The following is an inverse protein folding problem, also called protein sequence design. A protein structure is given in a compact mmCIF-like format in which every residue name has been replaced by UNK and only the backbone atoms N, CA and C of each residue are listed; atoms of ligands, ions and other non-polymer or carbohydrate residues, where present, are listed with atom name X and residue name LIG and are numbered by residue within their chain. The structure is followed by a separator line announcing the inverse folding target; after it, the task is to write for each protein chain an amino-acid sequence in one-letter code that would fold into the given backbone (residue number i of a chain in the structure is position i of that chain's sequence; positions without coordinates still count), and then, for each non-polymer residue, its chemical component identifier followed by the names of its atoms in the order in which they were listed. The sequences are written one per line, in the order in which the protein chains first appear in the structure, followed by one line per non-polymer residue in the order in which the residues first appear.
data_IF_212638897132
#
_entry.id   IF_212638897132
#
_cell.length_a   1.000
_cell.length_b   1.000
_cell.length_c   1.000
_cell.angle_alpha   90.00
_cell.angle_beta   90.00
_cell.angle_gamma   90.00
#
_symmetry.space_group_name_H-M   'P 1'
#
loop_
_entity.id
_entity.type
_entity.pdbx_description
1 polymer ?
#
# COMPACT_ATOMS: atom_id res chain seq x y z
N UNK A 1 -16.66 -3.62 -9.57
CA UNK A 1 -16.53 -2.30 -10.68
C UNK A 1 -16.21 -1.23 -9.47
N UNK A 2 -14.91 -0.23 -9.65
CA UNK A 2 -14.36 0.62 -8.66
C UNK A 2 -14.29 1.91 -9.27
N UNK A 3 -13.97 2.87 -8.66
CA UNK A 3 -13.92 4.25 -9.01
C UNK A 3 -12.05 4.38 -9.03
N UNK A 4 -11.49 5.31 -10.19
CA UNK A 4 -9.88 5.41 -10.11
C UNK A 4 -9.75 6.09 -10.91
N UNK A 5 -9.00 7.12 -9.78
CA UNK A 5 -8.89 8.63 -10.42
C UNK A 5 -7.41 8.18 -11.33
N UNK A 6 -7.26 8.71 -12.34
CA UNK A 6 -5.78 8.90 -13.04
C UNK A 6 -5.64 10.31 -13.46
N UNK A 7 -4.07 10.73 -12.09
CA UNK A 7 -3.54 11.81 -12.39
C UNK A 7 -2.20 11.51 -13.13
N UNK A 8 -2.72 12.22 -14.50
CA UNK A 8 -1.45 11.95 -15.48
C UNK A 8 -1.32 12.84 -16.18
N UNK A 9 -0.24 14.16 -16.63
CA UNK A 9 -0.33 15.38 -17.29
C UNK A 9 -0.51 14.88 -18.81
N UNK A 10 0.15 13.47 -19.38
CA UNK A 10 -0.14 13.20 -20.86
C UNK A 10 -1.70 12.87 -21.17
N UNK A 11 -2.50 13.24 -21.97
CA UNK A 11 -3.60 12.65 -22.21
C UNK A 11 -3.45 11.32 -22.71
N UNK A 12 -2.31 11.45 -23.88
CA UNK A 12 -2.72 9.97 -24.10
C UNK A 12 -2.34 9.19 -23.54
N UNK A 13 -1.00 8.86 -22.32
CA UNK A 13 -1.28 7.83 -21.70
C UNK A 13 -2.67 7.63 -20.59
N UNK A 14 -2.95 8.62 -20.35
CA UNK A 14 -4.46 9.08 -19.19
C UNK A 14 -5.60 8.31 -20.40
N UNK A 15 -5.39 8.24 -21.36
CA UNK A 15 -6.45 7.99 -22.32
C UNK A 15 -6.17 6.31 -22.70
N UNK A 16 -5.25 6.14 -22.75
CA UNK A 16 -4.60 4.56 -22.94
C UNK A 16 -5.29 3.57 -21.76
N UNK A 17 -4.92 4.53 -20.40
CA UNK A 17 -5.31 3.64 -18.89
C UNK A 17 -6.65 3.58 -18.88
N UNK A 18 -7.45 5.11 -18.94
CA UNK A 18 -8.38 5.27 -19.04
C UNK A 18 -9.64 4.18 -19.62
N UNK A 19 -9.08 3.56 -20.75
CA UNK A 19 -9.46 2.88 -22.14
C UNK A 19 -9.41 1.00 -21.51
N UNK A 20 -8.81 0.70 -20.57
CA UNK A 20 -7.97 -0.52 -20.12
C UNK A 20 -8.31 -0.79 -19.03
N UNK A 21 -8.81 0.22 -18.09
CA UNK A 21 -9.89 0.41 -16.76
C UNK A 21 -11.02 0.20 -17.10
N UNK A 22 -11.79 0.77 -18.20
CA UNK A 22 -13.19 0.59 -18.28
C UNK A 22 -13.44 -1.14 -18.91
N UNK A 23 -12.62 -1.49 -19.74
CA UNK A 23 -12.60 -2.87 -20.46
C UNK A 23 -12.31 -3.82 -19.19
N UNK A 24 -12.20 -3.38 -17.97
CA UNK A 24 -12.06 -4.33 -16.88
C UNK A 24 -13.17 -3.86 -16.01
N UNK A 25 -13.94 -3.43 -16.48
CA UNK A 25 -15.06 -2.83 -15.28
C UNK A 25 -14.92 -1.87 -13.96
N UNK A 26 -13.62 -0.93 -14.56
CA UNK A 26 -14.16 0.00 -13.26
C UNK A 26 -14.25 1.37 -13.90
N UNK A 27 -14.62 2.95 -13.33
CA UNK A 27 -14.80 3.40 -13.79
C UNK A 27 -13.78 4.62 -13.57
N UNK A 28 -13.27 5.46 -14.61
CA UNK A 28 -12.14 5.99 -14.34
C UNK A 28 -12.87 6.98 -14.47
N UNK A 29 -11.54 8.16 -13.87
CA UNK A 29 -11.61 10.02 -13.57
C UNK A 29 -10.53 10.11 -14.01
N UNK A 30 -10.38 11.37 -14.54
CA UNK A 30 -8.95 12.09 -15.20
C UNK A 30 -8.91 13.61 -14.43
N UNK A 31 -7.38 13.55 -13.89
CA UNK A 31 -6.63 14.89 -13.79
C UNK A 31 -5.46 15.23 -14.11
N UNK A 32 -4.84 15.95 -15.03
CA UNK A 32 -3.99 16.42 -15.43
C UNK A 32 -3.18 17.21 -14.92
N UNK A 33 -3.02 17.37 -13.92
CA UNK A 33 -2.62 17.94 -13.02
C UNK A 33 -2.70 17.75 -11.28
N UNK A 34 -1.87 17.97 -10.68
CA UNK A 34 -1.23 17.56 -9.10
C UNK A 34 -2.24 18.55 -8.67
N UNK A 35 -2.98 19.71 -8.45
CA UNK A 35 -3.84 20.23 -7.85
C UNK A 35 -5.04 20.04 -8.06
N UNK A 36 -5.41 19.67 -9.08
CA UNK A 36 -6.83 18.94 -9.94
C UNK A 36 -6.56 17.45 -9.26
N UNK A 37 -5.64 16.94 -9.20
CA UNK A 37 -5.84 15.33 -9.02
C UNK A 37 -6.39 15.39 -7.16
N UNK A 38 -5.67 16.55 -6.64
CA UNK A 38 -6.39 16.46 -5.04
C UNK A 38 -7.57 16.94 -4.85
N UNK A 39 -8.31 17.84 -5.94
CA UNK A 39 -9.56 18.46 -5.56
C UNK A 39 -11.08 17.49 -6.37
N UNK A 40 -10.28 16.09 -7.03
CA UNK A 40 -11.40 15.23 -7.10
C UNK A 40 -10.94 14.19 -6.61
N UNK A 41 -9.92 13.69 -5.63
CA UNK A 41 -9.76 12.90 -4.69
C UNK A 41 -10.70 13.34 -3.50
N UNK A 42 -10.85 14.38 -3.36
CA UNK A 42 -11.48 14.85 -1.86
C UNK A 42 -12.86 14.75 -2.24
N UNK A 43 -13.39 15.43 -3.17
CA UNK A 43 -14.43 15.24 -4.11
C UNK A 43 -15.20 14.02 -4.03
N UNK A 44 -14.43 13.21 -4.48
CA UNK A 44 -15.48 12.26 -5.57
C UNK A 44 -14.72 10.56 -5.07
N UNK A 45 -13.42 10.63 -3.87
CA UNK A 45 -13.56 9.57 -3.09
C UNK A 45 -12.96 8.48 -3.50
N UNK A 46 -12.24 8.46 -4.62
CA UNK A 46 -11.83 6.92 -5.47
C UNK A 46 -11.43 6.31 -4.69
N UNK A 47 -11.86 4.82 -5.50
CA UNK A 47 -11.20 3.57 -4.51
C UNK A 47 -9.27 3.79 -4.73
N UNK A 48 -9.09 4.44 -5.48
CA UNK A 48 -7.66 4.19 -6.02
C UNK A 48 -7.08 5.49 -6.84
N UNK A 49 -6.09 5.69 -6.69
CA UNK A 49 -5.24 6.67 -7.57
C UNK A 49 -4.35 6.18 -8.40
N UNK A 50 -4.17 5.99 -9.34
CA UNK A 50 -2.64 6.49 -10.37
C UNK A 50 -2.42 7.81 -10.39
N UNK A 51 -0.93 7.72 -10.01
CA UNK A 51 -0.68 8.80 -9.78
C UNK A 51 0.96 9.09 -10.82
N UNK A 52 0.97 9.90 -11.66
CA UNK A 52 2.09 10.06 -12.25
C UNK A 52 3.59 11.09 -11.19
N UNK A 53 4.13 10.49 -11.57
CA UNK A 53 5.53 11.66 -10.50
C UNK A 53 5.36 12.89 -10.96
N UNK A 54 5.14 13.13 -11.98
CA UNK A 54 6.18 14.18 -12.94
C UNK A 54 5.28 14.82 -13.43
N UNK A 55 3.95 15.81 -12.66
CA UNK A 55 2.80 16.51 -13.33
C UNK A 55 3.78 18.44 -12.82
N UNK A 56 2.95 18.88 -13.82
CA UNK A 56 2.88 20.18 -13.61
C UNK A 56 2.37 20.97 -12.60
N UNK A 57 3.11 21.86 -12.01
CA UNK A 57 2.91 22.70 -10.35
C UNK A 57 2.83 21.56 -9.63
N UNK A 58 2.12 20.64 -9.33
CA UNK A 58 2.78 19.63 -7.70
C UNK A 58 2.87 18.51 -8.85
N UNK A 59 3.96 18.02 -8.01
CA UNK A 59 4.38 16.87 -8.27
C UNK A 59 3.83 15.60 -7.57
N UNK A 60 4.53 14.28 -8.78
CA UNK A 60 3.29 13.39 -7.51
C UNK A 60 3.98 13.21 -5.65
N UNK A 61 4.74 13.36 -5.66
CA UNK A 61 4.74 13.15 -4.03
C UNK A 61 4.55 14.35 -2.74
N UNK A 62 3.99 15.38 -4.03
CA UNK A 62 3.59 16.73 -3.32
C UNK A 62 2.23 16.17 -3.24
N UNK A 63 1.55 15.97 -4.17
CA UNK A 63 0.28 15.04 -4.22
C UNK A 63 -0.09 14.45 -3.20
N UNK A 64 0.34 13.14 -2.87
CA UNK A 64 0.64 12.18 -1.95
C UNK A 64 0.80 12.46 -0.35
N UNK A 65 2.01 13.45 -0.33
CA UNK A 65 1.77 14.10 1.25
C UNK A 65 0.66 14.88 1.67
N UNK A 66 0.23 15.64 0.26
CA UNK A 66 -1.04 16.10 1.05
C UNK A 66 -2.33 15.17 1.27
N UNK A 67 -2.62 13.86 -0.11
CA UNK A 67 -3.25 13.02 0.67
C UNK A 67 -3.27 12.48 2.16
N UNK A 68 -1.82 12.22 1.93
CA UNK A 68 -1.98 11.21 3.23
C UNK A 68 -2.01 11.90 4.25
N UNK A 69 -2.13 13.66 4.74
CA UNK A 69 -2.15 14.65 5.53
C UNK A 69 -3.83 14.60 6.02
N UNK A 70 -4.46 14.70 4.63
CA UNK A 70 -5.83 14.92 5.09
C UNK A 70 -6.86 13.88 5.13
N UNK A 71 -7.35 13.55 6.45
CA UNK A 71 -8.59 12.47 6.77
C UNK A 71 -9.27 11.47 5.95
N UNK A 72 -9.59 12.49 5.21
CA UNK A 72 -10.62 12.09 4.01
C UNK A 72 -10.32 11.32 2.70
N UNK A 73 -8.49 11.28 2.46
CA UNK A 73 -8.03 10.53 1.56
C UNK A 73 -6.64 9.69 1.81
N UNK A 74 -6.22 10.01 3.43
CA UNK A 74 -4.81 9.57 3.73
C UNK A 74 -5.18 7.72 3.81
N UNK A 75 -6.23 7.12 3.53
CA UNK A 75 -5.93 5.79 3.32
C UNK A 75 -6.49 5.48 2.25
N UNK A 76 -7.17 6.11 1.05
CA UNK A 76 -6.88 5.67 -0.95
C UNK A 76 -5.50 4.98 -1.26
N UNK A 77 -5.72 4.22 -1.60
CA UNK A 77 -4.58 3.48 -2.10
C UNK A 77 -3.97 4.26 -3.22
N UNK A 78 -2.37 4.19 -3.47
CA UNK A 78 -1.94 5.40 -4.52
C UNK A 78 -1.20 4.09 -5.22
N UNK A 79 -1.30 4.27 -6.21
CA UNK A 79 0.15 3.19 -7.05
C UNK A 79 0.84 4.70 -7.90
N UNK A 80 2.14 4.41 -7.76
CA UNK A 80 2.78 5.32 -8.46
C UNK A 80 3.08 4.85 -10.30
N UNK A 81 3.12 6.01 -11.34
CA UNK A 81 3.11 5.58 -12.35
C UNK A 81 4.82 6.45 -12.96
N UNK A 82 5.58 5.68 -13.10
CA UNK A 82 7.19 6.84 -13.42
C UNK A 82 7.69 6.23 -14.36
N UNK A 83 8.67 7.54 -15.03
CA UNK A 83 9.12 7.06 -15.94
C UNK A 83 10.60 6.52 -15.54
N UNK A 84 11.16 6.77 -13.40
CA UNK A 84 12.01 6.77 -13.16
C UNK A 84 12.49 5.54 -12.33
N UNK A 85 13.34 4.26 -13.07
CA UNK A 85 13.43 3.02 -12.83
C UNK A 85 14.84 3.30 -11.87
N UNK A 86 15.26 4.62 -11.38
CA UNK A 86 16.14 4.56 -10.25
C UNK A 86 15.51 4.08 -8.81
N UNK A 87 16.06 3.25 -8.02
CA UNK A 87 16.28 2.92 -7.10
C UNK A 87 15.37 3.68 -5.77
N UNK A 88 16.51 4.94 -5.74
CA UNK A 88 16.27 5.86 -4.86
C UNK A 88 14.49 7.16 -4.73
N UNK A 89 13.86 7.23 -5.67
CA UNK A 89 12.78 7.84 -6.44
C UNK A 89 11.43 6.85 -6.19
N UNK A 90 11.93 4.93 -5.87
CA UNK A 90 10.72 4.27 -5.74
C UNK A 90 11.02 4.50 -4.13
N UNK A 91 11.84 4.64 -3.64
CA UNK A 91 12.02 4.18 -2.16
C UNK A 91 11.55 5.37 -1.12
N UNK A 92 11.70 6.60 -1.93
CA UNK A 92 11.06 7.85 -1.47
C UNK A 92 9.45 7.77 -1.14
N UNK A 93 9.23 7.37 -2.69
CA UNK A 93 7.48 7.71 -2.93
C UNK A 93 7.11 6.07 -1.70
N UNK A 94 7.55 5.03 -1.25
CA UNK A 94 7.01 4.32 -0.69
C UNK A 94 7.46 4.65 0.53
N UNK A 95 8.45 5.50 1.29
CA UNK A 95 8.34 5.74 2.09
C UNK A 95 7.25 7.39 2.63
N UNK A 96 6.79 7.44 1.61
CA UNK A 96 5.68 8.32 1.95
C UNK A 96 4.17 7.83 1.46
N UNK A 97 3.87 6.20 1.39
CA UNK A 97 3.04 6.11 1.80
C UNK A 97 2.03 5.47 0.58
N UNK A 98 2.95 5.63 -0.45
CA UNK A 98 2.50 4.48 -1.55
C UNK A 98 2.17 3.02 -1.81
N UNK A 99 1.17 2.77 -2.43
CA UNK A 99 1.34 1.11 -2.02
C UNK A 99 1.53 0.05 -2.95
N UNK A 100 2.14 0.97 -4.18
CA UNK A 100 2.72 0.01 -5.05
C UNK A 100 3.34 0.93 -6.38
N UNK A 101 3.92 0.76 -7.18
CA UNK A 101 4.22 1.82 -8.75
C UNK A 101 4.85 0.50 -9.29
N UNK A 102 4.41 1.76 -11.14
CA UNK A 102 4.32 1.41 -12.18
C UNK A 102 5.39 1.59 -12.87
N UNK A 103 6.34 1.18 -13.56
CA UNK A 103 7.37 1.53 -14.58
C UNK A 103 6.97 1.85 -15.89
N UNK A 104 6.92 3.19 -16.40
CA UNK A 104 6.91 3.78 -18.09
C UNK A 104 8.08 3.30 -19.25
N UNK A 105 7.93 2.72 -19.65
CA UNK A 105 6.87 1.90 -20.47
C UNK A 105 6.23 0.59 -19.46
N UNK A 106 4.97 0.85 -19.55
CA UNK A 106 4.19 -0.18 -18.77
C UNK A 106 3.19 -0.72 -19.80
N UNK A 107 2.94 -2.53 -19.30
CA UNK A 107 1.84 -2.99 -20.43
C UNK A 107 0.64 -2.98 -19.95
N UNK A 108 -0.23 -2.34 -20.42
CA UNK A 108 -2.04 -1.65 -20.32
C UNK A 108 -2.27 -3.16 -19.09
N UNK A 109 -1.89 -4.22 -19.46
CA UNK A 109 -2.21 -5.66 -18.71
C UNK A 109 -2.07 -5.63 -17.27
N UNK A 110 -0.26 -5.22 -17.62
CA UNK A 110 0.42 -5.18 -16.04
C UNK A 110 -0.38 -4.11 -15.01
N UNK A 111 -0.78 -2.87 -15.67
CA UNK A 111 -1.57 -2.37 -14.99
C UNK A 111 -2.44 -2.58 -14.48
N UNK A 112 -3.38 -3.37 -14.64
CA UNK A 112 -4.89 -3.56 -15.02
C UNK A 112 -4.54 -4.49 -13.58
N UNK A 113 -3.51 -5.36 -13.75
CA UNK A 113 -3.27 -6.56 -13.10
C UNK A 113 -3.01 -6.09 -11.75
N UNK A 114 -2.34 -5.08 -11.60
CA UNK A 114 -1.74 -4.46 -10.27
C UNK A 114 -3.41 -3.49 -9.33
N UNK A 115 -3.45 -2.87 -10.55
CA UNK A 115 -4.86 -2.41 -10.19
C UNK A 115 -5.92 -3.10 -9.16
N UNK A 116 -5.57 -3.78 -10.27
CA UNK A 116 -7.04 -5.26 -9.49
C UNK A 116 -6.01 -5.86 -7.60
N UNK A 117 -5.31 -6.19 -7.93
CA UNK A 117 -4.16 -6.51 -6.98
C UNK A 117 -4.08 -6.15 -5.73
N UNK A 118 -3.93 -4.29 -5.76
CA UNK A 118 -4.06 -3.22 -4.56
C UNK A 118 -5.95 -2.87 -4.57
N UNK A 119 -6.72 -3.35 -5.57
CA UNK A 119 -7.99 -2.90 -4.87
C UNK A 119 -8.99 -4.31 -4.03
N UNK A 120 -8.14 -5.39 -4.78
CA UNK A 120 -8.38 -6.50 -3.58
C UNK A 120 -8.06 -6.26 -2.18
N UNK A 121 -6.72 -5.81 -1.89
CA UNK A 121 -6.48 -5.44 -0.72
C UNK A 121 -7.73 -4.71 0.33
N UNK A 122 -8.49 -3.73 -0.32
CA UNK A 122 -9.34 -2.59 -0.22
C UNK A 122 -10.92 -3.68 0.17
N UNK A 123 -10.93 -4.50 -0.80
CA UNK A 123 -12.19 -5.28 -0.60
C UNK A 123 -12.48 -6.03 0.90
N UNK A 124 -13.81 -4.92 1.47
CA UNK A 124 -14.06 -5.83 2.54
C UNK A 124 -14.66 -7.09 2.42
N UNK A 125 -14.30 -7.98 3.66
CA UNK A 125 -15.22 -8.79 3.71
C UNK A 125 -16.38 -8.73 4.44
N UNK A 126 -17.64 -8.69 4.05
CA UNK A 126 -18.91 -8.68 5.08
C UNK A 126 -18.62 -9.47 5.99
N UNK A 127 -18.96 -8.51 7.16
CA UNK A 127 -18.97 -9.59 8.99
C UNK A 127 -18.30 -8.56 9.61
N UNK A 128 -18.74 -8.30 10.67
CA UNK A 128 -17.81 -7.37 11.53
C UNK A 128 -16.42 -7.84 12.24
N UNK A 129 -15.27 -8.30 11.97
CA UNK A 129 -14.26 -8.72 12.39
C UNK A 129 -13.31 -8.14 13.21
N UNK A 130 -13.57 -7.61 14.27
CA UNK A 130 -12.94 -6.92 15.00
C UNK A 130 -11.71 -8.05 15.38
N UNK A 131 -10.16 -8.55 15.20
CA UNK A 131 -9.61 -9.17 16.04
C UNK A 131 -9.12 -8.81 16.41
N UNK A 132 -8.72 -9.34 18.04
CA UNK A 132 -7.89 -8.49 18.92
C UNK A 132 -6.26 -9.22 18.90
N UNK A 133 -5.64 -9.07 19.42
CA UNK A 133 -4.15 -10.10 18.92
C UNK A 133 -3.20 -8.95 20.91
N UNK A 134 -3.70 -9.47 21.97
CA UNK A 134 -2.79 -8.76 22.85
C UNK A 134 -3.04 -7.02 22.40
N UNK A 135 -2.24 -6.64 22.50
CA UNK A 135 -1.95 -5.19 22.49
C UNK A 135 -3.13 -4.15 21.00
N UNK A 136 -2.96 -4.85 20.07
CA UNK A 136 -3.64 -5.09 18.79
C UNK A 136 -4.46 -5.05 18.64
N UNK A 137 -5.87 -4.07 17.79
CA UNK A 137 -6.97 -4.54 17.41
C UNK A 137 -7.43 -4.05 16.28
N UNK A 138 -7.51 -4.98 15.16
CA UNK A 138 -7.74 -4.69 14.24
C UNK A 138 -9.61 -4.22 13.15
N UNK A 139 -10.19 -3.39 13.28
CA UNK A 139 -11.20 -3.35 12.27
C UNK A 139 -11.20 -3.46 11.12
N UNK A 140 -10.87 -5.26 10.66
CA UNK A 140 -10.91 -5.27 8.74
C UNK A 140 -12.22 -4.61 8.41
N UNK A 141 -13.58 -4.24 8.38
CA UNK A 141 -14.04 -3.53 7.77
C UNK A 141 -13.38 -1.89 8.00
N UNK A 142 -13.43 -1.52 8.70
CA UNK A 142 -12.67 0.26 8.41
C UNK A 142 -11.53 0.12 8.19
N UNK A 143 -10.66 -0.60 8.02
CA UNK A 143 -9.45 -1.08 7.59
C UNK A 143 -8.45 0.41 8.94
N UNK A 144 -9.06 -0.54 10.00
CA UNK A 144 -8.57 0.90 11.57
C UNK A 144 -7.37 0.06 11.98
N UNK A 145 -6.78 0.19 12.40
CA UNK A 145 -5.67 -0.56 13.74
C UNK A 145 -5.84 0.36 14.43
N UNK A 146 -5.76 -0.13 15.72
CA UNK A 146 -5.56 0.23 16.90
C UNK A 146 -4.55 -0.32 18.02
N UNK A 147 -3.75 0.46 19.22
CA UNK A 147 -2.73 -0.06 19.99
C UNK A 147 -3.37 0.20 21.23
N UNK A 148 -3.24 -0.66 21.84
CA UNK A 148 -4.07 -0.69 23.46
C UNK A 148 -5.74 1.13 23.09
N UNK A 149 -6.31 0.47 22.45
CA UNK A 149 -7.35 1.57 22.07
C UNK A 149 -6.61 3.05 21.46
N UNK A 150 -5.71 3.14 21.55
CA UNK A 150 -5.25 4.35 20.68
C UNK A 150 -5.54 4.21 19.27
N UNK A 151 -5.75 4.72 17.94
CA UNK A 151 -6.05 4.81 16.71
C UNK A 151 -4.47 4.98 16.11
N UNK A 152 -3.97 3.48 15.48
CA UNK A 152 -2.55 4.16 14.54
C UNK A 152 -2.60 3.97 13.26
N UNK A 153 -2.43 5.48 12.29
CA UNK A 153 -2.73 5.34 10.97
C UNK A 153 -1.42 4.57 10.30
N UNK A 154 -2.13 3.17 9.85
CA UNK A 154 -1.47 2.56 8.81
C UNK A 154 -2.11 2.90 7.39
N UNK A 155 -1.24 2.76 6.53
CA UNK A 155 -1.82 2.71 5.19
C UNK A 155 -2.27 1.17 4.53
N UNK A 156 -2.98 0.82 3.89
CA UNK A 156 -3.90 -0.13 3.10
C UNK A 156 -3.07 -1.15 3.17
N UNK A 157 -1.84 -1.00 2.43
CA UNK A 157 -0.36 -2.23 2.59
C UNK A 157 -0.22 -2.34 3.91
N UNK A 158 0.33 -1.13 5.02
CA UNK A 158 0.80 -1.75 6.39
C UNK A 158 -0.01 -2.42 7.35
N UNK A 159 -1.20 -2.27 7.08
CA UNK A 159 -2.11 -2.56 8.11
C UNK A 159 -2.77 -4.44 6.97
N UNK A 160 -2.57 -4.83 5.93
CA UNK A 160 -2.60 -6.45 5.51
C UNK A 160 -1.56 -6.92 6.02
N UNK A 161 0.01 -6.20 6.00
CA UNK A 161 1.56 -6.86 6.13
C UNK A 161 1.51 -6.81 7.35
N UNK A 162 0.62 -5.69 8.21
CA UNK A 162 0.55 -6.12 10.21
C UNK A 162 -0.54 -7.02 10.52
N UNK A 163 -1.48 -7.11 9.83
CA UNK A 163 -2.70 -8.30 9.94
C UNK A 163 -1.98 -10.11 9.69
N UNK A 164 -0.98 -10.35 8.38
CA UNK A 164 -0.66 -11.41 7.86
C UNK A 164 0.23 -11.86 8.56
N UNK A 165 1.27 -10.68 9.25
CA UNK A 165 2.00 -11.20 10.58
C UNK A 165 1.75 -11.50 11.37
N UNK A 166 0.49 -11.31 11.85
CA UNK A 166 0.37 -11.21 13.52
C UNK A 166 -0.69 -12.73 13.35
N UNK A 167 -1.74 -12.56 12.27
CA UNK A 167 -1.98 -14.09 12.30
C UNK A 167 -1.10 -15.32 11.87
N UNK A 168 0.07 -14.93 11.82
CA UNK A 168 0.99 -15.96 11.70
C UNK A 168 1.80 -15.98 13.02
N UNK A 169 1.67 -15.45 14.45
CA UNK A 169 2.46 -15.26 14.87
C UNK A 169 4.03 -16.12 15.09
N UNK A 170 5.22 -16.04 15.57
CA UNK A 170 5.67 -16.78 15.72
C UNK A 170 6.68 -17.63 14.78
N UNK A 171 5.63 -17.75 13.29
CA UNK A 171 6.58 -18.26 12.15
C UNK A 171 7.24 -17.49 11.34
N UNK A 172 8.36 -17.89 11.20
CA UNK A 172 9.19 -17.06 10.38
C UNK A 172 8.68 -16.92 8.77
N UNK A 173 8.54 -15.97 8.05
CA UNK A 173 7.58 -16.04 6.86
C UNK A 173 8.54 -15.25 5.79
N UNK A 174 8.95 -16.32 5.04
CA UNK A 174 9.75 -15.63 3.96
C UNK A 174 9.34 -14.50 3.06
N UNK A 175 10.24 -13.98 2.30
CA UNK A 175 10.14 -12.58 1.93
C UNK A 175 8.81 -12.57 0.44
N UNK A 176 9.62 -13.76 -0.22
CA UNK A 176 8.51 -13.83 -0.99
C UNK A 176 6.76 -14.58 -1.38
N UNK A 177 6.34 -14.82 -0.18
CA UNK A 177 5.22 -15.31 0.98
C UNK A 177 4.72 -14.04 0.78
N UNK A 178 5.60 -12.80 1.83
CA UNK A 178 5.16 -11.53 2.49
C UNK A 178 4.71 -11.00 1.05
N UNK A 179 5.54 -10.91 -0.05
CA UNK A 179 5.45 -10.13 -1.34
C UNK A 179 4.28 -10.47 -2.11
N UNK A 180 3.99 -12.01 -2.12
CA UNK A 180 2.82 -12.55 -2.71
C UNK A 180 1.21 -12.03 -2.11
N UNK A 181 1.22 -12.36 -0.79
CA UNK A 181 0.38 -12.12 0.36
C UNK A 181 -0.11 -10.74 -0.17
N UNK A 182 0.94 -9.78 0.01
CA UNK A 182 0.59 -8.23 -0.31
C UNK A 182 0.75 -7.69 -1.31
N UNK A 183 1.05 -8.05 -2.22
CA UNK A 183 1.53 -7.67 -3.80
C UNK A 183 0.92 -8.71 -4.80
N UNK A 184 0.67 -9.69 -4.31
CA UNK A 184 -0.40 -11.14 -5.42
C UNK A 184 0.47 -11.14 -6.05
N UNK A 185 1.88 -11.29 -6.92
CA UNK A 185 2.56 -11.99 -7.60
C UNK A 185 4.13 -11.57 -6.94
N UNK A 186 4.70 -12.83 -7.59
CA UNK A 186 6.35 -13.01 -7.41
C UNK A 186 7.12 -11.83 -8.43
N UNK A 187 7.54 -11.25 -7.52
CA UNK A 187 8.52 -9.82 -7.75
C UNK A 187 9.52 -9.73 -7.19
N UNK A 188 10.24 -10.68 -8.31
CA UNK A 188 12.02 -10.94 -7.81
C UNK A 188 12.78 -9.29 -7.96
N UNK A 189 12.19 -8.40 -8.16
CA UNK A 189 12.11 -6.88 -8.20
C UNK A 189 12.62 -5.93 -6.89
N UNK A 190 11.33 -6.27 -6.15
CA UNK A 190 10.78 -5.82 -5.37
C UNK A 190 11.33 -6.31 -3.48
N UNK A 191 11.79 -6.38 -3.35
CA UNK A 191 12.59 -7.22 -2.24
C UNK A 191 12.97 -5.62 -0.82
N UNK A 192 13.34 -4.54 -1.80
CA UNK A 192 13.41 -3.60 -0.95
C UNK A 192 11.85 -2.22 -0.71
N UNK A 193 11.41 -2.67 -1.58
CA UNK A 193 9.61 -2.65 -0.95
C UNK A 193 9.61 -3.23 0.12
N UNK A 194 9.29 -4.32 0.01
CA UNK A 194 9.02 -5.04 1.89
C UNK A 194 9.87 -4.01 2.96
N UNK A 195 11.08 -4.33 2.39
CA UNK A 195 12.04 -3.80 3.89
C UNK A 195 11.71 -2.41 4.14
N UNK A 196 10.89 -1.52 2.72
CA UNK A 196 10.55 0.01 3.24
C UNK A 196 9.07 0.25 4.17
N UNK A 197 8.36 -0.90 4.18
CA UNK A 197 7.11 -1.00 4.91
C UNK A 197 7.33 -1.44 5.82
N UNK A 198 8.23 -2.49 5.93
CA UNK A 198 8.74 -3.29 7.33
C UNK A 198 8.96 -1.82 8.47
N UNK A 199 10.21 -1.14 7.85
CA UNK A 199 10.76 0.04 7.86
C UNK A 199 9.61 1.22 9.09
N UNK A 200 8.80 0.96 8.33
CA UNK A 200 7.47 2.18 8.33
C UNK A 200 6.81 1.47 9.69
N UNK A 201 5.87 -0.23 9.22
CA UNK A 201 5.67 -0.44 10.20
C UNK A 201 6.29 -0.40 11.49
N UNK A 202 7.35 -0.60 12.21
CA UNK A 202 8.28 -0.59 12.86
C UNK A 202 8.33 1.09 13.50
N UNK A 203 8.67 1.94 13.18
CA UNK A 203 8.24 3.49 12.77
C UNK A 203 6.73 3.66 13.44
N UNK A 204 5.87 3.15 12.72
CA UNK A 204 4.38 3.56 13.65
C UNK A 204 4.00 2.71 14.73
N UNK A 205 4.57 1.30 15.09
CA UNK A 205 4.61 0.90 15.76
C UNK A 205 5.71 1.03 17.27
N UNK A 206 6.10 2.29 17.43
CA UNK A 206 7.27 2.69 18.19
C UNK A 206 7.30 1.75 19.19
N UNK A 207 6.31 1.96 20.27
CA UNK A 207 6.07 0.93 21.44
C UNK A 207 6.63 -0.66 21.11
N UNK A 208 6.56 -1.40 20.02
CA UNK A 208 6.57 -2.43 19.78
C UNK A 208 7.06 -2.83 18.63
N UNK A 209 8.00 -1.67 17.94
CA UNK A 209 9.08 -2.13 17.11
C UNK A 209 9.49 -3.68 17.06
N UNK A 210 9.91 -4.28 18.33
CA UNK A 210 11.01 -5.33 18.42
C UNK A 210 10.39 -6.65 18.52
N UNK A 211 8.48 -6.15 18.19
CA UNK A 211 7.97 -7.44 17.74
C UNK A 211 8.20 -8.03 16.47
N UNK A 212 8.82 -7.21 15.76
CA UNK A 212 9.34 -7.41 14.33
C UNK A 212 10.82 -7.73 14.73
N UNK A 213 10.84 -8.77 14.19
CA UNK A 213 12.15 -9.42 14.50
C UNK A 213 12.84 -9.86 12.31
N UNK A 214 13.86 -9.21 12.03
CA UNK A 214 14.45 -9.91 10.80
C UNK A 214 15.27 -11.00 11.01
N UNK A 215 14.80 -12.12 10.64
CA UNK A 215 15.53 -13.40 9.95
C UNK A 215 16.41 -12.96 8.77
N UNK A 216 17.81 -13.14 8.86
CA UNK A 216 18.56 -12.62 7.84
C UNK A 216 18.51 -14.02 6.94
N UNK A 217 18.62 -13.44 5.35
CA UNK A 217 18.52 -13.80 4.36
C UNK A 217 17.27 -15.22 4.33
N UNK A 218 16.18 -14.83 5.10
CA UNK A 218 15.31 -15.54 4.94
C UNK A 218 13.58 -14.77 4.81
N UNK A 219 13.46 -13.51 5.85
CA UNK A 219 12.82 -12.79 6.09
C UNK A 219 12.05 -12.29 7.33
N UNK A 220 10.93 -11.91 7.41
CA UNK A 220 10.24 -11.76 8.97
C UNK A 220 9.74 -12.22 9.93
N UNK A 221 9.73 -12.24 11.23
CA UNK A 221 8.81 -12.79 11.78
C UNK A 221 8.26 -11.84 12.87
N UNK A 222 7.09 -12.20 13.61
CA UNK A 222 6.18 -11.45 14.43
C UNK A 222 6.23 -12.05 15.32
N UNK A 223 6.24 -11.58 16.62
CA UNK A 223 5.68 -12.41 18.09
C UNK A 223 5.64 -11.21 18.94
N UNK A 224 4.57 -11.53 19.50
CA UNK A 224 3.17 -10.80 20.88
C UNK A 224 4.15 -10.50 21.72
N UNK A 225 3.82 -8.96 21.82
CA UNK A 225 4.87 -8.72 23.18
C UNK A 225 4.72 -9.48 24.55
N UNK A 226 5.58 -9.71 25.12
CA UNK A 226 6.08 -10.94 26.71
C UNK A 226 5.35 -11.89 26.12
N UNK A 227 5.81 -12.91 25.15
CA UNK A 227 5.78 -14.07 24.43
C UNK A 227 7.49 -14.52 24.29
N UNK A 228 8.14 -15.38 24.76
CA UNK A 228 9.62 -15.75 24.50
C UNK A 228 9.11 -16.85 22.93
N UNK A 229 9.91 -16.95 22.29
CA UNK A 229 9.56 -17.68 21.23
C UNK A 229 10.66 -19.09 21.76
N UNK A 230 10.08 -20.42 21.66
CA UNK A 230 11.19 -21.44 22.29
C UNK A 230 12.44 -21.10 21.08
N UNK A 231 13.77 -21.21 21.46
CA UNK A 231 14.95 -21.47 20.42
C UNK A 231 14.85 -22.45 19.83
N UNK A 232 14.47 -22.64 18.75
CA UNK A 232 14.54 -23.90 17.75
C UNK A 232 16.47 -24.17 17.75
N UNK A 233 16.67 -25.39 18.43
CA UNK A 233 17.62 -25.68 18.52
C UNK A 233 18.20 -26.47 17.28
N UNK A 234 19.52 -26.00 16.96
CA UNK A 234 19.84 -25.84 15.50
C UNK A 234 20.32 -27.60 15.19
#
# INVERSE_FOLDING_TARGET
MATILIAEDDHAISDLVAYNLERAGHTPLAAYDGLTALEVARRDKPELILLDQMMPGMDGHGVLRELRRDSRTQNIPVIFLTAKAQAEDRIQGLELGADDYVTKPFSPKELVLRVASVLKRCEHTPGSVIAEYGPFTFDKNALKFYIDNEEVDLTATEFKLMIHMVEREGQTLNRNDLLSCVWGYSHQAQSRTLDTHMKRLRQNLAPYADCFETVRSIGYRFTLPGRRIPEEKA
#
